data_IF_688395049475
#
_entry.id   IF_688395049475
#
_cell.length_a   1.000
_cell.length_b   1.000
_cell.length_c   1.000
_cell.angle_alpha   90.00
_cell.angle_beta   90.00
_cell.angle_gamma   90.00
#
_symmetry.space_group_name_H-M   'P 1'
#
loop_
_entity.id
_entity.type
_entity.pdbx_description
1 polymer ?
#
# COMPACT_ATOMS: atom_id res chain seq x y z
N UNK A 1 -10.22 -13.81 5.22
CA UNK A 1 -11.59 -13.53 4.12
C UNK A 1 -11.07 -12.59 2.95
N UNK A 2 -9.98 -11.97 3.22
CA UNK A 2 -9.24 -10.76 2.62
C UNK A 2 -8.68 -11.19 1.27
N UNK A 3 -8.40 -12.89 1.39
CA UNK A 3 -7.32 -13.22 0.34
C UNK A 3 -8.21 -13.24 -1.58
N UNK A 4 -9.33 -13.20 -1.09
CA UNK A 4 -10.34 -12.89 -2.74
C UNK A 4 -10.13 -11.64 -2.68
N UNK A 5 -10.26 -10.82 -2.26
CA UNK A 5 -9.74 -9.18 -2.56
C UNK A 5 -8.64 -9.16 -3.04
N UNK A 6 -7.39 -9.64 -2.47
CA UNK A 6 -6.22 -9.31 -2.75
C UNK A 6 -5.78 -9.96 -4.13
N UNK A 7 -6.05 -11.43 -4.20
CA UNK A 7 -6.29 -11.83 -5.61
C UNK A 7 -6.84 -11.00 -6.50
N UNK A 8 -8.31 -10.67 -6.64
CA UNK A 8 -8.68 -10.17 -7.62
C UNK A 8 -7.81 -8.58 -7.63
N UNK A 9 -7.75 -8.05 -6.72
CA UNK A 9 -6.87 -6.62 -6.89
C UNK A 9 -5.67 -6.65 -7.31
N UNK A 10 -4.54 -7.85 -7.38
CA UNK A 10 -3.47 -8.57 -7.88
C UNK A 10 -3.60 -8.86 -9.53
N UNK A 11 -5.00 -9.20 -9.55
CA UNK A 11 -4.59 -9.82 -11.25
C UNK A 11 -5.50 -8.62 -11.95
N UNK A 12 -6.54 -7.56 -11.38
CA UNK A 12 -7.21 -6.52 -12.12
C UNK A 12 -6.57 -5.17 -12.23
N UNK A 13 -5.76 -4.93 -11.09
CA UNK A 13 -5.19 -3.32 -11.47
C UNK A 13 -3.41 -3.99 -11.80
N UNK A 14 -3.07 -4.60 -12.03
CA UNK A 14 -2.01 -5.41 -12.03
C UNK A 14 -0.77 -5.17 -10.98
N UNK A 15 -1.35 -5.35 -10.25
CA UNK A 15 -0.39 -5.18 -8.79
C UNK A 15 0.36 -6.91 -8.54
N UNK A 16 0.32 -7.40 -8.69
CA UNK A 16 0.61 -8.82 -8.33
C UNK A 16 1.16 -9.09 -6.89
N UNK A 17 2.15 -9.10 -6.91
CA UNK A 17 2.64 -9.96 -5.85
C UNK A 17 2.65 -8.59 -4.31
N UNK A 18 2.55 -7.23 -5.12
CA UNK A 18 2.15 -6.36 -4.48
C UNK A 18 0.12 -5.70 -4.15
N UNK A 19 -0.39 -6.69 -4.24
CA UNK A 19 -1.79 -6.53 -3.51
C UNK A 19 -1.40 -6.81 -2.10
N UNK A 20 -1.07 -7.59 -1.28
CA UNK A 20 -1.54 -7.96 0.15
C UNK A 20 -0.65 -6.87 0.96
N UNK A 21 0.56 -6.21 0.40
CA UNK A 21 1.12 -5.06 1.13
C UNK A 21 0.12 -3.63 0.83
N UNK A 22 -0.12 -3.61 -0.26
CA UNK A 22 -1.33 -2.25 -0.45
C UNK A 22 -2.36 -2.47 0.37
N UNK A 23 -3.08 -3.59 0.34
CA UNK A 23 -4.30 -4.31 1.48
C UNK A 23 -3.79 -4.00 2.84
N UNK A 24 -2.51 -4.39 3.17
CA UNK A 24 -2.21 -4.12 4.50
C UNK A 24 -1.63 -2.37 5.42
N UNK A 25 -1.46 -1.94 4.38
CA UNK A 25 -0.84 0.01 3.87
C UNK A 25 -2.30 0.06 4.29
N UNK A 26 -3.23 -0.10 3.89
CA UNK A 26 -4.85 0.59 3.36
C UNK A 26 -4.85 0.66 4.81
N UNK A 27 -5.14 -0.71 5.21
CA UNK A 27 -5.60 -1.48 6.57
C UNK A 27 -4.69 -0.47 7.93
N UNK A 28 -3.92 -0.36 8.05
CA UNK A 28 -2.84 -0.01 9.04
C UNK A 28 -3.10 1.36 9.09
N UNK A 29 -3.00 2.23 7.58
CA UNK A 29 -3.88 3.50 7.64
C UNK A 29 -4.93 4.06 7.71
N UNK A 30 -6.41 3.13 7.67
CA UNK A 30 -7.45 3.51 8.15
C UNK A 30 -7.43 2.86 9.71
N UNK A 31 -7.10 2.22 10.24
CA UNK A 31 -6.88 1.54 12.02
C UNK A 31 -5.81 2.31 12.69
N UNK A 32 -4.94 3.24 12.08
CA UNK A 32 -4.10 3.46 12.56
C UNK A 32 -4.91 4.99 14.00
N UNK A 33 -4.17 4.34 15.15
CA UNK A 33 -4.64 5.12 16.43
C UNK A 33 -4.53 6.73 16.69
N UNK A 34 -3.07 6.80 16.19
CA UNK A 34 -2.52 8.50 16.35
C UNK A 34 -3.57 9.02 15.39
N UNK A 35 -4.04 8.76 14.65
CA UNK A 35 -5.44 9.25 13.18
C UNK A 35 -6.57 8.85 13.44
N UNK A 36 -6.98 8.88 15.01
CA UNK A 36 -8.45 8.45 15.42
C UNK A 36 -9.17 7.44 14.87
N UNK A 37 -8.39 6.08 14.34
CA UNK A 37 -8.66 5.09 13.72
C UNK A 37 -9.69 5.04 12.85
N UNK A 38 -10.61 4.26 12.64
CA UNK A 38 -11.80 3.71 11.41
C UNK A 38 -12.42 5.06 11.35
N UNK A 39 -12.87 5.60 12.59
CA UNK A 39 -13.81 6.60 12.44
C UNK A 39 -12.95 8.12 12.41
N UNK A 40 -11.84 8.32 12.69
CA UNK A 40 -11.16 9.71 12.13
C UNK A 40 -10.58 9.06 10.30
N UNK A 41 -10.41 8.50 10.16
CA UNK A 41 -10.08 8.20 8.26
C UNK A 41 -11.62 8.43 8.18
N UNK A 42 -12.17 7.61 8.86
CA UNK A 42 -13.87 8.39 7.35
C UNK A 42 -13.99 9.69 7.67
N UNK A 43 -13.87 10.26 8.70
CA UNK A 43 -14.31 11.62 9.52
C UNK A 43 -13.08 12.76 7.60
N UNK A 44 -12.43 11.90 7.19
CA UNK A 44 -11.46 12.94 6.55
C UNK A 44 -12.22 12.92 4.58
N UNK A 45 -12.76 11.15 4.21
CA UNK A 45 -13.80 11.52 3.11
C UNK A 45 -14.89 12.34 3.82
N UNK A 46 -15.93 12.11 5.14
CA UNK A 46 -16.91 13.35 5.08
C UNK A 46 -16.64 14.94 4.82
N UNK A 47 -15.07 15.51 5.25
CA UNK A 47 -14.81 16.71 5.24
C UNK A 47 -14.87 16.55 3.67
N UNK A 48 -14.23 15.99 3.15
CA UNK A 48 -14.64 15.77 1.52
C UNK A 48 -15.60 16.17 0.89
N UNK A 49 -17.13 16.13 1.11
CA UNK A 49 -18.17 16.09 1.16
C UNK A 49 -18.36 14.76 0.72
N UNK A 50 -18.12 13.71 1.07
CA UNK A 50 -18.02 12.08 0.32
C UNK A 50 -19.08 11.52 1.63
N UNK A 51 -19.27 12.06 2.58
CA UNK A 51 -20.36 11.22 3.54
C UNK A 51 -21.05 10.44 2.80
N UNK A 52 -22.13 10.43 2.30
CA UNK A 52 -23.28 10.26 1.34
C UNK A 52 -22.43 8.36 1.12
N UNK A 53 -21.30 8.86 0.44
CA UNK A 53 -20.53 7.50 -0.06
C UNK A 53 -20.19 6.53 0.25
N UNK A 54 -19.89 7.07 2.17
CA UNK A 54 -19.33 6.36 2.53
C UNK A 54 -20.37 5.33 3.68
N UNK A 55 -21.77 6.23 3.73
CA UNK A 55 -22.89 5.45 4.14
C UNK A 55 -23.14 4.08 3.23
N UNK A 56 -23.32 4.53 2.35
CA UNK A 56 -23.32 3.10 1.08
C UNK A 56 -22.43 2.23 1.51
N UNK A 57 -21.59 2.19 1.48
CA UNK A 57 -20.33 1.38 1.94
C UNK A 57 -20.54 0.47 3.67
N UNK A 58 -21.33 1.11 4.25
CA UNK A 58 -21.72 0.56 5.93
C UNK A 58 -22.09 -0.81 5.15
N UNK A 59 -21.85 -1.57 6.32
CA UNK A 59 -22.64 -2.84 6.56
C UNK A 59 -22.70 -3.82 4.82
N UNK A 60 -21.64 -3.38 4.15
CA UNK A 60 -21.28 -4.02 3.36
C UNK A 60 -21.90 -4.69 2.25
N UNK A 61 -23.23 -3.55 2.10
CA UNK A 61 -24.04 -4.52 1.18
C UNK A 61 -23.51 -3.85 -0.83
N UNK A 62 -24.74 -4.55 -1.13
CA UNK A 62 -24.95 -4.48 -2.34
C UNK A 62 -24.60 -3.02 -3.01
N UNK A 63 -25.14 -2.10 -2.42
CA UNK A 63 -25.27 -1.01 -2.46
C UNK A 63 -23.93 0.00 -2.31
N UNK A 64 -22.82 -0.58 -2.13
CA UNK A 64 -21.73 -0.15 -2.20
C UNK A 64 -21.20 1.18 -3.17
N UNK A 65 -21.03 2.35 -3.37
CA UNK A 65 -20.97 2.95 -4.42
C UNK A 65 -19.52 3.42 -4.40
N UNK A 66 -19.18 3.45 -5.95
CA UNK A 66 -17.68 3.74 -6.22
C UNK A 66 -17.23 4.73 -5.65
N UNK A 67 -15.88 4.86 -5.71
CA UNK A 67 -15.35 6.27 -5.40
C UNK A 67 -14.36 6.58 -6.79
N UNK A 68 -14.28 7.52 -7.15
CA UNK A 68 -13.30 7.74 -8.09
C UNK A 68 -12.13 8.24 -7.69
N UNK A 69 -11.04 8.16 -8.56
CA UNK A 69 -9.27 8.65 -8.23
C UNK A 69 -9.48 9.86 -8.32
N UNK A 70 -10.33 10.71 -9.02
CA UNK A 70 -10.00 12.00 -8.20
C UNK A 70 -10.51 12.82 -6.61
N UNK A 71 -11.66 11.85 -6.10
CA UNK A 71 -11.89 11.93 -4.78
C UNK A 71 -11.10 11.27 -3.81
N UNK A 72 -10.45 10.00 -4.27
CA UNK A 72 -9.13 9.47 -3.54
C UNK A 72 -8.06 10.14 -3.36
N UNK A 73 -7.45 11.04 -4.46
CA UNK A 73 -6.87 12.17 -4.77
C UNK A 73 -6.91 13.40 -3.67
N UNK A 74 -8.23 13.39 -3.82
CA UNK A 74 -8.53 14.32 -3.08
C UNK A 74 -8.20 14.42 -0.87
N UNK A 75 -8.84 12.83 -0.63
CA UNK A 75 -8.72 12.93 0.87
C UNK A 75 -7.52 12.32 1.06
N UNK A 76 -7.01 11.58 0.40
CA UNK A 76 -6.03 10.99 0.82
C UNK A 76 -4.61 10.66 -0.10
N UNK A 77 -4.30 11.81 -0.97
CA UNK A 77 -3.45 12.36 -1.83
C UNK A 77 -2.42 13.33 -1.20
N UNK A 78 -2.92 14.10 -0.09
CA UNK A 78 -1.81 14.94 0.50
C UNK A 78 -0.21 14.91 0.55
N UNK A 79 0.37 15.77 0.66
CA UNK A 79 1.46 15.07 0.95
C UNK A 79 2.20 14.36 2.13
N UNK A 80 2.71 13.12 1.80
CA UNK A 80 2.93 12.21 2.76
C UNK A 80 1.19 11.35 3.44
N UNK A 81 0.65 11.27 2.50
CA UNK A 81 -0.85 10.56 2.48
C UNK A 81 -0.39 9.38 2.05
N UNK A 82 -1.37 8.33 2.54
CA UNK A 82 -1.08 6.75 1.76
C UNK A 82 -0.71 6.75 0.85
N UNK A 83 -1.51 7.31 -0.50
CA UNK A 83 -1.46 7.29 -1.98
C UNK A 83 0.12 7.22 -2.40
N UNK A 84 0.68 8.51 -1.15
CA UNK A 84 1.91 8.46 -1.59
C UNK A 84 3.37 7.81 -0.95
N UNK A 85 2.69 7.22 0.49
CA UNK A 85 3.57 6.34 1.06
C UNK A 85 3.59 5.13 -0.06
N UNK A 86 2.23 4.40 -0.92
CA UNK A 86 2.10 2.99 -1.28
C UNK A 86 2.96 3.66 -2.59
N UNK A 87 2.83 4.34 -3.58
CA UNK A 87 3.45 4.62 -4.13
C UNK A 87 4.84 4.92 -4.06
N UNK A 88 5.41 5.38 -3.39
CA UNK A 88 6.77 5.34 -3.00
C UNK A 88 7.71 4.14 -2.63
N UNK A 89 7.05 3.24 -1.60
CA UNK A 89 7.38 1.76 -0.78
C UNK A 89 7.30 0.73 -1.48
N UNK A 90 6.46 0.64 -2.88
CA UNK A 90 6.22 -0.59 -3.69
C UNK A 90 6.26 0.39 -4.62
N UNK A 91 6.82 1.16 -5.50
CA UNK A 91 7.33 1.24 -6.68
C UNK A 91 5.76 1.30 -7.73
N UNK A 92 4.93 1.47 -7.45
CA UNK A 92 3.82 1.41 -7.90
C UNK A 92 3.49 2.96 -8.46
N UNK A 93 2.53 2.85 -9.79
CA UNK A 93 2.18 4.07 -10.75
C UNK A 93 0.59 4.45 -10.04
N UNK A 94 0.44 5.86 -9.98
CA UNK A 94 -0.26 6.44 -8.87
C UNK A 94 -1.42 6.05 -9.40
N UNK A 95 -2.21 5.99 -10.94
CA UNK A 95 -3.25 5.46 -11.30
C UNK A 95 -3.66 3.86 -10.77
N UNK A 96 -2.74 2.98 -10.88
CA UNK A 96 -2.88 1.57 -10.34
C UNK A 96 -3.22 1.60 -8.80
N UNK A 97 -2.50 2.40 -7.87
CA UNK A 97 -2.93 2.39 -6.91
C UNK A 97 -4.56 3.58 -6.50
N UNK A 98 -4.52 4.20 -7.01
CA UNK A 98 -5.97 4.58 -6.94
C UNK A 98 -7.03 3.80 -7.53
N UNK A 99 -7.04 3.58 -8.68
CA UNK A 99 -7.78 2.57 -9.05
C UNK A 99 -8.11 0.94 -8.15
N UNK A 100 -6.95 0.55 -7.62
CA UNK A 100 -6.86 -0.48 -6.60
C UNK A 100 -7.56 -0.03 -4.93
N UNK A 101 -6.93 1.05 -4.49
CA UNK A 101 -8.01 1.45 -3.63
C UNK A 101 -9.40 1.99 -3.42
N UNK A 102 -9.71 2.26 -4.76
CA UNK A 102 -10.97 2.50 -5.09
C UNK A 102 -12.24 1.35 -4.74
N UNK A 103 -11.11 0.00 -5.73
CA UNK A 103 -12.26 -1.05 -5.30
C UNK A 103 -11.52 -1.82 -4.23
N UNK A 104 -10.37 -1.81 -3.13
CA UNK A 104 -10.78 -2.17 -1.73
C UNK A 104 -11.42 -1.37 -0.48
N UNK A 105 -11.74 0.02 -1.28
CA UNK A 105 -11.87 0.51 0.59
C UNK A 105 -13.30 0.50 0.59
N UNK A 106 -13.92 0.44 -0.31
CA UNK A 106 -15.90 0.24 0.40
C UNK A 106 -15.85 -1.00 0.54
N UNK A 107 -15.26 -2.23 -0.20
CA UNK A 107 -15.48 -3.20 0.21
C UNK A 107 -14.61 -3.52 2.34
N UNK A 108 -13.92 -2.99 2.12
CA UNK A 108 -13.25 -3.15 3.31
C UNK A 108 -13.93 -2.24 4.56
N UNK A 109 -14.33 -1.08 4.27
CA UNK A 109 -15.25 -0.50 5.18
C UNK A 109 -16.62 -1.38 5.49
N UNK A 110 -17.28 -2.07 4.74
CA UNK A 110 -18.10 -2.63 4.81
C UNK A 110 -17.98 -3.91 5.42
N UNK A 111 -16.46 -4.82 5.31
CA UNK A 111 -16.16 -5.64 6.36
C UNK A 111 -15.80 -5.22 7.60
N UNK A 112 -15.46 -4.19 8.30
CA UNK A 112 -14.92 -3.39 9.14
C UNK A 112 -16.16 -3.06 10.10
N UNK A 113 -17.41 -3.06 8.99
CA UNK A 113 -18.73 -2.11 9.95
C UNK A 113 -19.85 -3.16 9.56
N UNK A 114 -19.83 -4.86 10.39
CA UNK A 114 -21.05 -5.13 10.04
C UNK A 114 -22.40 -5.08 10.82
N UNK A 115 -23.48 -5.01 10.13
CA UNK A 115 -24.38 -4.59 10.27
C UNK A 115 -24.41 -2.90 10.10
N UNK A 116 -23.99 -2.44 9.66
CA UNK A 116 -23.76 -1.09 9.66
C UNK A 116 -23.21 0.19 10.05
N UNK A 117 -22.69 -0.55 11.60
CA UNK A 117 -22.55 0.21 12.42
C UNK A 117 -20.51 0.18 12.79
N UNK A 118 -19.96 0.84 13.71
CA UNK A 118 -18.64 1.09 13.85
C UNK A 118 -18.53 0.05 15.03
N UNK A 119 -17.43 -1.19 15.02
CA UNK A 119 -17.03 -2.31 16.02
C UNK A 119 -16.58 -1.29 17.14
N UNK A 120 -16.75 -2.16 18.31
CA UNK A 120 -15.74 -1.59 19.55
C UNK A 120 -14.46 -2.10 19.38
N UNK A 121 -13.93 -2.68 18.63
CA UNK A 121 -13.10 -3.60 18.76
C UNK A 121 -12.23 -3.82 17.48
N UNK A 122 -11.57 -3.91 16.54
CA UNK A 122 -11.05 -4.57 15.71
C UNK A 122 -10.66 -6.19 15.49
N UNK A 123 -10.95 -7.28 14.62
CA UNK A 123 -10.97 -8.13 14.62
C UNK A 123 -9.63 -8.76 14.39
N UNK A 124 -8.78 -10.00 15.53
CA UNK A 124 -7.38 -10.17 15.38
C UNK A 124 -7.05 -10.11 14.34
N UNK A 125 -7.53 -10.63 13.09
CA UNK A 125 -7.10 -10.60 11.70
C UNK A 125 -6.86 -9.26 11.29
N UNK A 126 -7.51 -8.62 11.44
CA UNK A 126 -7.37 -7.12 10.65
C UNK A 126 -6.20 -6.79 11.98
N UNK A 127 -6.13 -6.73 12.71
CA UNK A 127 -4.94 -6.29 13.68
C UNK A 127 -3.43 -6.54 13.33
N UNK A 128 -3.45 -7.70 13.12
CA UNK A 128 -2.40 -8.93 12.37
C UNK A 128 -2.39 -8.08 11.10
N UNK A 129 -2.57 -8.11 10.31
CA UNK A 129 -2.74 -7.12 8.92
C UNK A 129 -1.86 -5.71 8.98
N UNK A 130 -2.84 -5.04 9.75
CA UNK A 130 -2.81 -3.37 10.19
C UNK A 130 -1.29 -3.71 11.07
N UNK A 131 -0.81 -4.82 11.91
CA UNK A 131 0.32 -4.35 11.70
C UNK A 131 1.48 -4.56 11.34
N UNK A 132 1.29 -5.53 10.34
CA UNK A 132 2.12 -5.45 8.95
C UNK A 132 2.45 -4.87 8.11
N UNK A 133 0.97 -3.80 7.75
CA UNK A 133 1.40 -3.05 7.02
C UNK A 133 1.63 -1.58 7.77
N UNK A 134 1.67 -1.56 9.19
CA UNK A 134 2.53 -0.12 10.04
C UNK A 134 3.83 -0.51 9.91
N UNK A 135 3.97 -1.92 10.00
CA UNK A 135 5.80 -2.18 9.40
C UNK A 135 6.44 -1.71 8.12
N UNK A 136 5.46 -2.06 7.13
CA UNK A 136 5.96 -1.27 5.58
C UNK A 136 5.31 -0.05 5.64
N UNK A 137 4.94 0.73 6.52
CA UNK A 137 4.88 2.35 6.64
C UNK A 137 6.13 2.68 7.43
N UNK A 138 6.37 2.18 8.35
CA UNK A 138 7.77 2.49 9.16
C UNK A 138 8.96 2.18 8.89
N UNK A 139 9.03 1.50 8.12
CA UNK A 139 10.20 0.74 7.71
C UNK A 139 11.18 2.16 6.62
N UNK A 140 12.63 2.50 7.17
CA UNK A 140 13.01 3.54 6.88
C UNK A 140 13.83 3.12 5.68
N UNK A 141 13.68 3.86 4.60
CA UNK A 141 13.99 3.95 2.97
C UNK A 141 15.64 3.57 3.04
N UNK A 142 15.86 2.62 2.56
CA UNK A 142 17.34 1.94 2.40
C UNK A 142 18.60 3.19 2.58
N UNK A 143 18.07 4.29 2.39
CA UNK A 143 19.09 5.05 1.99
C UNK A 143 19.19 5.77 3.61
N UNK A 144 18.95 5.22 4.51
CA UNK A 144 19.01 5.51 5.72
C UNK A 144 19.60 4.52 6.67
N UNK A 145 20.16 3.27 6.10
CA UNK A 145 20.79 2.45 6.54
C UNK A 145 21.94 2.68 6.82
N UNK A 146 22.87 3.96 6.78
CA UNK A 146 24.28 4.23 6.61
C UNK A 146 24.26 5.06 8.35
N UNK A 147 23.26 5.67 9.00
CA UNK A 147 23.31 5.98 10.56
C UNK A 147 22.34 5.67 11.24
N UNK A 148 22.70 3.91 11.45
CA UNK A 148 22.07 3.61 12.73
C UNK A 148 22.14 3.85 13.77
N UNK A 149 21.99 4.88 14.12
CA UNK A 149 21.48 5.35 15.74
C UNK A 149 21.52 4.14 16.44
N UNK A 150 21.80 3.25 17.28
CA UNK A 150 21.32 2.43 18.16
C UNK A 150 20.53 3.36 19.19
N UNK A 151 19.13 3.37 19.16
CA UNK A 151 18.54 3.96 20.61
C UNK A 151 18.66 3.42 21.60
N UNK A 152 19.12 4.28 22.45
CA UNK A 152 19.33 3.81 23.90
C UNK A 152 18.90 1.60 24.44
N UNK A 153 19.92 1.41 24.80
CA UNK A 153 19.98 0.12 25.49
C UNK A 153 20.98 -0.63 25.74
N UNK A 154 21.90 -0.33 24.66
CA UNK A 154 23.03 -1.36 24.70
C UNK A 154 24.38 -0.97 25.04
N UNK A 155 24.59 0.06 25.98
CA UNK A 155 25.52 0.84 26.79
C UNK A 155 25.93 0.29 28.48
N UNK A 156 24.25 0.12 29.18
CA UNK A 156 25.16 -0.61 30.18
C UNK A 156 25.24 -1.65 30.74
N UNK A 157 24.93 -2.47 29.97
CA UNK A 157 25.62 -4.09 29.88
C UNK A 157 27.13 -4.15 30.19
N UNK A 158 27.49 -3.08 28.90
CA UNK A 158 28.57 -3.47 28.80
C UNK A 158 30.40 -3.57 29.75
N UNK A 159 30.06 -3.39 31.00
CA UNK A 159 30.81 -3.39 32.23
C UNK A 159 30.98 -5.09 32.08
N UNK A 160 29.86 -5.75 32.30
CA UNK A 160 29.79 -7.16 32.80
C UNK A 160 30.17 -8.24 31.57
N UNK A 161 29.91 -7.62 29.81
CA UNK A 161 30.40 -8.09 29.01
C UNK A 161 31.97 -8.28 29.03
N UNK A 162 32.52 -7.11 29.04
CA UNK A 162 34.08 -6.53 29.14
C UNK A 162 34.97 -7.34 30.20
N UNK A 163 34.08 -7.81 31.39
CA UNK A 163 34.70 -9.23 32.37
C UNK A 163 34.27 -10.12 31.78
N UNK A 164 33.75 -10.48 31.26
CA UNK A 164 33.42 -12.16 30.93
C UNK A 164 34.29 -12.05 29.99
N UNK A 165 34.59 -11.30 28.41
CA UNK A 165 35.67 -11.61 27.81
C UNK A 165 36.64 -10.87 28.15
N UNK A 166 37.80 -10.35 29.43
CA UNK A 166 38.52 -10.70 29.83
C UNK A 166 38.97 -11.80 30.47
N UNK A 167 37.69 -12.74 31.29
CA UNK A 167 37.79 -14.32 31.61
C UNK A 167 37.80 -14.48 30.57
N UNK A 168 37.38 -15.06 29.35
CA UNK A 168 37.57 -15.67 28.59
C UNK A 168 39.24 -15.00 27.74
N UNK A 169 39.61 -14.53 27.68
CA UNK A 169 40.89 -13.79 26.86
C UNK A 169 42.02 -14.70 27.83
N UNK A 170 42.14 -13.97 29.22
CA UNK A 170 42.97 -14.65 30.04
C UNK A 170 43.04 -15.98 30.52
N UNK A 171 41.53 -16.81 29.95
CA UNK A 171 42.08 -18.08 29.94
C UNK A 171 42.72 -18.36 28.53
N UNK A 172 42.80 -17.70 27.51
CA UNK A 172 42.75 -18.32 26.26
C UNK A 172 44.40 -17.79 26.27
N UNK A 173 45.04 -17.28 27.18
CA UNK A 173 46.16 -16.63 26.90
C UNK A 173 47.34 -17.87 27.68
N UNK A 174 47.10 -18.31 28.34
CA UNK A 174 48.01 -19.75 29.09
C UNK A 174 47.76 -21.22 27.72
N UNK A 175 47.75 -20.70 26.94
CA UNK A 175 48.39 -21.82 25.47
C UNK A 175 48.70 -21.44 24.67
N UNK A 176 49.89 -20.76 24.78
CA UNK A 176 50.93 -20.69 24.04
C UNK A 176 52.22 -21.72 24.52
N UNK A 177 53.01 -22.37 23.43
CA UNK A 177 53.77 -21.87 22.35
C UNK A 177 53.48 -23.29 21.54
N UNK A 178 53.72 -23.10 20.09
CA UNK A 178 55.28 -22.86 19.09
C UNK A 178 54.56 -22.96 18.11
N UNK A 179 55.16 -22.19 17.05
CA UNK A 179 55.97 -21.72 16.46
C UNK A 179 56.97 -22.35 15.12
N UNK A 180 57.03 -21.96 14.30
CA UNK A 180 57.85 -21.94 12.98
C UNK A 180 57.13 -21.72 11.68
N UNK A 181 57.44 -20.18 11.12
CA UNK A 181 58.56 -20.19 10.04
C UNK A 181 58.25 -20.01 8.83
N UNK A 182 58.96 -19.14 7.87
CA UNK A 182 58.20 -18.95 6.55
C UNK A 182 58.97 -18.58 5.85
N UNK A 183 58.81 -18.76 4.17
CA UNK A 183 58.81 -19.82 3.13
C UNK A 183 60.01 -19.19 2.26
N UNK A 184 60.32 -20.32 1.14
CA UNK A 184 60.01 -18.96 0.06
C UNK A 184 59.63 -19.95 -1.37
N UNK A 185 59.02 -18.87 -2.53
CA UNK A 185 59.58 -19.22 -4.11
C UNK A 185 58.21 -19.99 -4.70
N UNK A 186 57.31 -19.03 -5.16
CA UNK A 186 57.48 -18.86 -6.83
C UNK A 186 56.89 -20.26 -7.48
N UNK A 187 55.72 -20.22 -8.31
CA UNK A 187 55.37 -21.15 -9.63
C UNK A 187 54.29 -20.42 -10.07
N UNK A 188 54.23 -19.11 -10.74
CA UNK A 188 53.26 -18.66 -12.15
C UNK A 188 54.07 -20.18 -13.04
N UNK A 189 53.09 -20.37 -14.40
CA UNK A 189 52.63 -19.39 -15.38
C UNK A 189 51.29 -19.75 -15.47
N UNK A 190 51.10 -19.30 -16.21
CA UNK A 190 49.56 -19.31 -17.03
C UNK A 190 49.12 -20.59 -17.79
N UNK A 191 48.06 -20.88 -18.08
CA UNK A 191 46.84 -21.96 -19.50
C UNK A 191 45.97 -20.95 -19.27
N UNK A 192 45.81 -20.23 -20.29
CA UNK A 192 44.08 -19.90 -20.81
C UNK A 192 44.69 -20.53 -21.95
N UNK A 193 43.24 -21.24 -22.88
CA UNK A 193 42.26 -20.32 -23.86
C UNK A 193 40.92 -20.79 -23.39
N UNK A 194 39.76 -20.12 -23.00
CA UNK A 194 38.64 -20.12 -23.87
C UNK A 194 37.93 -20.83 -24.74
N UNK A 195 37.23 -21.29 -24.24
CA UNK A 195 36.36 -22.29 -25.36
C UNK A 195 34.55 -22.60 -24.61
N UNK A 196 34.31 -21.47 -24.96
CA UNK A 196 32.77 -21.41 -25.04
C UNK A 196 31.79 -20.54 -25.92
N UNK A 197 32.41 -20.60 -27.16
CA UNK A 197 31.09 -19.93 -28.55
C UNK A 197 30.03 -21.41 -28.88
N UNK A 198 28.92 -21.06 -28.50
CA UNK A 198 28.26 -21.72 -29.39
C UNK A 198 27.09 -20.53 -30.54
N UNK A 199 27.60 -20.64 -31.76
CA UNK A 199 26.87 -18.99 -32.60
C UNK A 199 25.32 -19.96 -32.69
N UNK A 200 24.70 -18.91 -33.49
CA UNK A 200 23.45 -19.25 -33.55
C UNK A 200 23.45 -19.66 -34.82
N UNK A 201 21.87 -20.08 -35.17
CA UNK A 201 21.68 -19.84 -36.60
C UNK A 201 19.63 -19.06 -36.39
N UNK A 202 19.92 -18.00 -37.24
CA UNK A 202 19.05 -17.41 -37.58
C UNK A 202 17.78 -18.71 -37.72
N UNK A 203 16.85 -17.65 -37.89
CA UNK A 203 15.17 -18.06 -38.59
C UNK A 203 14.62 -16.46 -38.11
N UNK A 204 14.36 -15.97 -39.12
CA UNK A 204 13.29 -14.99 -39.30
C UNK A 204 12.91 -15.93 -41.17
N UNK A 205 11.69 -15.54 -40.84
CA UNK A 205 10.63 -14.40 -42.17
C UNK A 205 9.94 -13.57 -41.81
N UNK A 206 9.38 -12.73 -42.77
CA UNK A 206 8.87 -11.94 -43.32
C UNK A 206 7.23 -11.51 -42.09
N UNK A 207 7.30 -10.67 -41.55
CA UNK A 207 6.43 -9.52 -42.41
C UNK A 207 4.80 -10.26 -42.70
N UNK A 208 4.09 -9.89 -42.81
CA UNK A 208 2.85 -8.97 -42.85
C UNK A 208 1.55 -8.41 -42.55
N UNK A 209 2.24 -7.04 -42.05
CA UNK A 209 1.22 -6.02 -42.17
C UNK A 209 0.40 -5.83 -44.14
N UNK A 210 -0.70 -5.80 -43.70
CA UNK A 210 -1.48 -4.56 -44.55
C UNK A 210 -2.51 -3.75 -44.08
N UNK A 211 -2.41 -2.45 -43.84
CA UNK A 211 -3.29 -1.87 -44.24
C UNK A 211 -5.19 -1.49 -43.88
N UNK A 212 -5.68 -1.14 -42.95
CA UNK A 212 -6.32 0.04 -43.22
C UNK A 212 -7.61 -0.21 -44.44
N UNK A 213 -9.15 0.15 -44.48
CA UNK A 213 -9.65 1.03 -43.15
C UNK A 213 -11.21 0.87 -42.80
N UNK A 214 -11.61 1.86 -42.06
CA UNK A 214 -12.94 2.18 -41.88
C UNK A 214 -14.02 1.42 -41.56
N UNK A 215 -14.75 1.18 -40.35
CA UNK A 215 -16.31 1.10 -40.78
C UNK A 215 -16.39 2.13 -39.48
N UNK A 216 -16.94 3.11 -40.31
CA UNK A 216 -17.88 4.38 -39.75
C UNK A 216 -19.54 3.92 -40.19
N UNK A 217 -20.18 3.44 -39.32
CA UNK A 217 -20.77 2.66 -38.81
C UNK A 217 -22.28 3.32 -37.84
N UNK A 218 -22.77 4.29 -37.82
CA UNK A 218 -24.03 5.18 -37.79
C UNK A 218 -24.79 4.60 -36.48
N UNK A 219 -25.13 5.62 -35.17
CA UNK A 219 -26.01 5.65 -34.54
C UNK A 219 -27.07 6.00 -35.63
N UNK A 220 -28.10 5.47 -35.04
CA UNK A 220 -28.93 6.33 -34.35
C UNK A 220 -30.35 6.29 -33.31
N UNK A 221 -29.89 7.19 -32.23
CA UNK A 221 -31.42 8.19 -32.23
C UNK A 221 -32.78 7.37 -31.43
N UNK A 222 -33.08 7.21 -30.82
CA UNK A 222 -34.61 7.54 -30.28
C UNK A 222 -34.30 6.93 -28.55
N UNK A 223 -34.55 8.07 -27.54
CA UNK A 223 -35.84 9.54 -27.73
C UNK A 223 -35.46 9.82 -26.81
N UNK A 224 -35.48 11.21 -26.68
CA UNK A 224 -35.86 12.28 -25.12
C UNK A 224 -37.54 11.34 -24.93
N UNK A 225 -38.25 11.90 -23.80
CA UNK A 225 -38.40 13.73 -23.50
C UNK A 225 -37.25 13.65 -22.47
N UNK A 226 -36.86 15.03 -22.03
CA UNK A 226 -37.78 16.78 -22.47
C UNK A 226 -38.56 16.82 -20.91
N UNK A 227 -38.08 18.05 -20.14
CA UNK A 227 -38.28 18.82 -19.56
C UNK A 227 -39.41 18.33 -18.20
N UNK A 228 -39.04 19.30 -17.18
CA UNK A 228 -40.05 19.85 -16.02
C UNK A 228 -39.47 20.03 -15.07
N UNK A 229 -38.56 21.14 -14.79
CA UNK A 229 -38.72 22.17 -13.93
C UNK A 229 -39.60 23.49 -14.24
N UNK A 230 -40.01 24.47 -13.23
CA UNK A 230 -39.91 24.18 -12.08
C UNK A 230 -41.47 24.47 -11.31
N UNK A 231 -41.60 23.98 -9.97
CA UNK A 231 -42.80 24.58 -9.63
C UNK A 231 -42.65 24.99 -7.80
N UNK A 232 -42.09 26.09 -7.03
CA UNK A 232 -42.21 26.97 -6.04
C UNK A 232 -43.89 26.60 -5.50
N UNK A 233 -44.41 26.73 -4.23
CA UNK A 233 -44.74 27.21 -3.65
C UNK A 233 -44.18 28.09 -2.41
N UNK A 234 -44.26 28.94 -1.99
CA UNK A 234 -45.04 30.32 -1.64
C UNK A 234 -44.82 29.89 -0.31
N UNK A 235 -44.49 31.05 0.18
CA UNK A 235 -44.83 31.82 1.22
C UNK A 235 -46.08 31.52 2.27
N UNK A 236 -46.26 31.26 2.90
CA UNK A 236 -47.31 31.01 3.77
C UNK A 236 -46.88 32.03 5.62
N UNK A 237 -47.16 33.36 5.50
CA UNK A 237 -47.43 34.47 6.14
C UNK A 237 -48.50 33.44 6.98
N UNK A 238 -48.01 33.54 8.52
CA UNK A 238 -49.00 33.68 9.50
C UNK A 238 -48.57 34.14 10.29
N UNK A 239 -49.56 35.61 11.07
CA UNK A 239 -49.26 36.59 11.80
C UNK A 239 -50.21 35.99 12.73
N UNK A 240 -49.43 35.91 14.28
CA UNK A 240 -49.88 36.16 15.42
C UNK A 240 -49.22 35.38 16.32
N UNK A 241 -49.31 36.04 17.86
CA UNK A 241 -50.15 37.00 18.62
C UNK A 241 -49.28 37.47 19.70
N UNK A 242 -49.26 38.53 20.34
CA UNK A 242 -48.79 39.43 21.10
C UNK A 242 -50.04 38.64 22.06
N UNK A 243 -49.42 38.15 23.80
CA UNK A 243 -49.52 38.28 25.22
C UNK A 243 -48.74 37.62 25.83
N UNK A 244 -47.64 38.32 27.22
CA UNK A 244 -48.16 38.73 27.86
C UNK A 244 -47.79 37.68 29.33
#
# INVERSE_FOLDING_TARGET
MYEVLIREAAVRFGLGDKALPVLQMLLAYMTAKDSGGLVGFLEKFKAAGLGPVIQSWLGGGPSAQPIGNSQLETVLGSSGGLLSLISGKLELGRDNVTSALGYLLPALVGKLTPGGSMPSSLPPEVQSLAEAGQQLLAAPAPAELTSGGIGGGLLSWLPWVVVVLAALFGLSYCGKDKGSATPPAASAPASAPAEAAPAAPAAAPAASEPASPASEGAVPAAAAPAASEPETPASAVVSGDTRA
#
